data_IF_871205648796
#
_entry.id   IF_871205648796
#
_cell.length_a   1.000
_cell.length_b   1.000
_cell.length_c   1.000
_cell.angle_alpha   90.00
_cell.angle_beta   90.00
_cell.angle_gamma   90.00
#
_symmetry.space_group_name_H-M   'P 1'
#
loop_
_entity.id
_entity.type
_entity.pdbx_description
1 polymer ?
#
# COMPACT_ATOMS: atom_id res chain seq x y z
N UNK A 1 4.36 -13.89 6.68
CA UNK A 1 3.37 -13.87 7.26
C UNK A 1 2.51 -12.98 6.60
N UNK A 2 1.06 -12.76 5.57
CA UNK A 2 0.70 -12.10 5.08
C UNK A 2 -0.72 -11.38 5.90
N UNK A 3 -1.39 -10.38 5.76
CA UNK A 3 -2.52 -10.19 6.71
C UNK A 3 -2.74 -9.23 5.93
N UNK A 4 -3.85 -9.60 5.05
CA UNK A 4 -5.18 -9.42 4.04
C UNK A 4 -6.34 -8.61 5.07
N UNK A 5 -7.17 -7.46 4.53
CA UNK A 5 -8.05 -6.93 4.82
C UNK A 5 -9.24 -8.46 4.45
N UNK A 6 -9.36 -8.96 3.61
CA UNK A 6 -10.32 -9.55 2.77
C UNK A 6 -9.91 -11.39 3.68
N UNK A 7 -9.24 -11.60 3.63
CA UNK A 7 -8.80 -12.96 3.97
C UNK A 7 -8.31 -12.93 5.66
N UNK A 8 -8.17 -11.66 6.29
CA UNK A 8 -7.01 -11.63 7.68
C UNK A 8 -5.82 -12.46 7.28
N UNK A 9 -5.37 -12.64 8.58
CA UNK A 9 -4.47 -13.84 8.89
C UNK A 9 -4.02 -13.78 9.94
N UNK A 10 -2.87 -14.74 10.38
CA UNK A 10 -2.44 -14.55 11.90
C UNK A 10 -1.81 -13.38 12.41
N UNK A 11 -1.88 -12.35 13.45
CA UNK A 11 -1.09 -11.18 13.27
C UNK A 11 0.15 -11.73 13.96
N UNK A 12 1.04 -11.68 13.35
CA UNK A 12 2.73 -12.04 13.71
C UNK A 12 3.46 -10.47 14.09
N UNK A 13 3.24 -10.37 15.97
CA UNK A 13 4.03 -9.01 15.62
C UNK A 13 5.62 -8.48 16.35
N UNK A 14 6.43 -9.71 16.36
CA UNK A 14 7.36 -10.16 16.19
C UNK A 14 8.87 -10.31 15.52
N UNK A 15 8.22 -9.90 13.86
CA UNK A 15 9.25 -9.86 13.18
C UNK A 15 8.65 -9.25 12.09
N UNK A 16 8.26 -10.17 10.90
CA UNK A 16 8.34 -9.11 9.63
C UNK A 16 6.45 -10.16 9.11
N UNK A 17 5.58 -8.72 8.90
CA UNK A 17 4.18 -8.56 8.81
C UNK A 17 4.17 -7.78 7.27
N UNK A 18 4.00 -9.08 6.51
CA UNK A 18 2.75 -7.99 5.08
C UNK A 18 1.29 -7.49 5.65
N UNK A 19 1.17 -6.61 5.33
CA UNK A 19 -0.02 -6.27 5.85
C UNK A 19 -0.40 -5.46 3.87
N UNK A 20 -1.77 -6.13 3.39
CA UNK A 20 -1.91 -5.87 2.29
C UNK A 20 -3.75 -5.46 2.17
N UNK A 21 -3.97 -4.32 1.63
CA UNK A 21 -5.68 -4.02 1.02
C UNK A 21 -5.18 -4.29 -0.55
N UNK A 22 -6.09 -4.99 -0.97
CA UNK A 22 -6.33 -5.03 -2.35
C UNK A 22 -6.68 -4.14 -3.07
N UNK A 23 -7.53 -3.47 -2.65
CA UNK A 23 -8.91 -2.45 -3.43
C UNK A 23 -9.08 -1.50 -1.75
N UNK A 24 -8.38 -0.17 -1.60
CA UNK A 24 -8.86 0.59 -0.80
C UNK A 24 -9.80 1.49 -1.89
N UNK A 25 -11.02 1.99 -1.19
CA UNK A 25 -11.86 2.58 -2.06
C UNK A 25 -13.04 1.86 -2.65
N UNK A 26 -13.11 0.74 -2.54
CA UNK A 26 -13.72 -0.16 -2.90
C UNK A 26 -15.66 0.33 -3.74
N UNK A 27 -16.09 1.57 -2.85
CA UNK A 27 -16.96 1.88 -3.46
C UNK A 27 -17.16 2.94 -4.62
N UNK A 28 -15.46 3.76 -4.74
CA UNK A 28 -15.34 4.41 -6.23
C UNK A 28 -15.18 3.36 -7.12
N UNK A 29 -14.74 2.11 -6.83
CA UNK A 29 -14.09 0.94 -7.93
C UNK A 29 -15.59 0.69 -8.35
N UNK A 30 -16.04 0.15 -7.96
CA UNK A 30 -17.23 -0.78 -7.75
C UNK A 30 -18.24 0.58 -8.97
N UNK A 31 -18.25 1.84 -8.69
CA UNK A 31 -18.59 2.77 -9.67
C UNK A 31 -18.06 3.27 -10.22
N UNK A 32 -16.89 2.70 -10.82
CA UNK A 32 -16.30 3.46 -12.00
C UNK A 32 -15.37 4.54 -11.69
N UNK A 33 -15.63 4.92 -10.62
CA UNK A 33 -14.83 6.79 -9.86
C UNK A 33 -13.07 6.14 -9.93
N UNK A 34 -12.28 6.34 -10.33
CA UNK A 34 -11.09 6.56 -10.57
C UNK A 34 -9.97 6.99 -9.03
N UNK A 35 -10.66 6.46 -8.01
CA UNK A 35 -10.13 7.37 -7.02
C UNK A 35 -10.29 5.94 -6.06
N UNK A 36 -9.27 5.54 -6.27
CA UNK A 36 -9.07 3.83 -5.58
C UNK A 36 -7.42 3.42 -5.66
N UNK A 37 -7.16 2.28 -4.94
CA UNK A 37 -5.76 2.05 -5.00
C UNK A 37 -5.66 0.53 -4.19
N UNK A 38 -4.35 0.15 -4.60
CA UNK A 38 -3.83 -1.08 -3.90
C UNK A 38 -2.85 -0.71 -2.82
N UNK A 39 -3.24 -1.03 -1.20
CA UNK A 39 -2.10 -0.27 -0.58
C UNK A 39 -1.23 -1.74 0.12
N UNK A 40 0.16 -1.68 -0.04
CA UNK A 40 1.08 -2.17 0.51
C UNK A 40 1.78 -2.05 1.14
N UNK A 41 2.08 -2.72 2.81
CA UNK A 41 2.64 -2.05 3.98
C UNK A 41 4.00 -3.34 4.17
N UNK A 42 4.89 -3.26 4.68
CA UNK A 42 5.65 -4.17 5.28
C UNK A 42 6.25 -3.69 6.70
N UNK A 43 5.70 -4.63 7.82
CA UNK A 43 5.83 -4.14 8.98
C UNK A 43 7.34 -5.09 9.69
N UNK A 44 7.85 -4.58 10.31
CA UNK A 44 8.97 -4.70 11.39
C UNK A 44 8.69 -4.72 12.69
N UNK A 45 8.47 -5.54 13.32
CA UNK A 45 7.94 -5.52 14.99
C UNK A 45 7.33 -4.75 15.04
N UNK A 46 6.27 -4.51 14.39
CA UNK A 46 4.80 -3.74 14.10
C UNK A 46 4.96 -2.60 13.50
N UNK A 47 5.95 -1.99 13.68
CA UNK A 47 6.39 -0.69 12.77
C UNK A 47 6.31 -0.60 11.12
N UNK A 48 5.76 0.16 10.27
CA UNK A 48 5.90 0.08 9.14
C UNK A 48 7.32 0.95 8.78
N UNK A 49 8.24 -0.38 8.10
CA UNK A 49 9.30 -0.32 7.48
C UNK A 49 9.58 0.18 5.84
N UNK A 50 8.35 -0.35 4.85
CA UNK A 50 8.12 -0.18 4.31
C UNK A 50 6.29 0.23 3.75
N UNK A 51 6.13 0.70 2.91
CA UNK A 51 4.87 1.64 2.18
C UNK A 51 4.66 1.93 0.67
N UNK A 52 3.20 1.22 -0.12
CA UNK A 52 2.97 1.37 -1.07
C UNK A 52 1.66 1.49 -1.23
N UNK A 53 1.73 2.92 -1.95
CA UNK A 53 -0.23 3.45 -2.46
C UNK A 53 0.29 3.47 -3.85
N UNK A 54 -0.59 2.09 -4.79
CA UNK A 54 -0.91 2.26 -5.88
C UNK A 54 -1.73 2.46 -6.52
N UNK A 55 -2.02 3.76 -7.19
CA UNK A 55 -3.67 4.35 -7.81
C UNK A 55 -3.50 3.89 -9.38
N UNK A 56 -4.08 2.94 -9.81
CA UNK A 56 -3.31 2.25 -11.62
C UNK A 56 -4.09 3.52 -11.87
N UNK A 57 -5.23 3.47 -11.96
CA UNK A 57 -6.63 4.63 -12.31
C UNK A 57 -6.38 5.74 -12.82
N UNK A 58 -5.44 6.30 -11.98
CA UNK A 58 -4.79 7.55 -11.61
C UNK A 58 -3.39 7.68 -12.03
N UNK A 59 -3.08 6.54 -12.74
CA UNK A 59 -1.41 6.51 -13.17
C UNK A 59 0.01 6.84 -12.40
N UNK A 60 -0.45 6.78 -11.18
CA UNK A 60 0.24 7.19 -10.01
C UNK A 60 0.30 6.32 -8.58
N UNK A 61 1.69 6.23 -8.45
CA UNK A 61 2.01 5.63 -7.50
C UNK A 61 2.53 6.49 -6.22
N UNK A 62 2.77 6.33 -4.81
CA UNK A 62 3.19 6.60 -3.94
C UNK A 62 3.99 5.51 -3.37
N UNK A 63 5.43 5.85 -2.70
CA UNK A 63 6.27 4.57 -2.00
C UNK A 63 6.86 5.31 -0.83
N UNK A 64 7.29 4.50 0.08
CA UNK A 64 8.40 4.84 1.23
C UNK A 64 8.74 3.50 1.85
N UNK A 65 10.39 4.16 2.37
CA UNK A 65 10.93 3.25 3.24
C UNK A 65 11.63 3.97 4.60
N UNK A 66 11.40 3.27 5.45
CA UNK A 66 12.45 3.99 6.68
C UNK A 66 13.70 4.08 6.38
N UNK A 67 13.95 5.84 6.66
CA UNK A 67 14.92 6.09 6.56
C UNK A 67 15.40 6.52 5.24
N UNK A 68 14.79 6.25 4.15
CA UNK A 68 14.76 6.43 2.83
C UNK A 68 14.20 7.47 1.86
N UNK A 69 12.90 8.09 3.12
CA UNK A 69 12.23 9.19 2.24
C UNK A 69 11.11 8.57 1.86
N UNK A 70 9.87 9.52 1.53
CA UNK A 70 8.74 9.34 1.05
C UNK A 70 8.93 9.58 -0.75
N UNK A 71 8.30 9.04 -2.04
CA UNK A 71 8.64 9.62 -3.28
C UNK A 71 6.78 8.90 -3.70
N UNK A 72 6.68 9.68 -4.80
CA UNK A 72 5.70 9.64 -6.03
C UNK A 72 6.06 9.22 -7.47
N UNK A 73 5.25 8.51 -8.66
CA UNK A 73 5.51 8.78 -9.55
C UNK A 73 4.32 9.54 -9.98
N UNK A 74 4.55 10.29 -11.13
CA UNK A 74 3.15 10.19 -12.07
C UNK A 74 4.09 11.01 -13.18
N UNK A 75 2.88 10.65 -14.50
CA UNK A 75 3.69 10.60 -15.95
C UNK A 75 5.07 10.29 -16.27
N UNK A 76 5.35 9.17 -15.44
CA UNK A 76 6.85 8.97 -15.71
C UNK A 76 7.63 9.54 -15.45
N UNK A 77 7.51 10.46 -14.28
CA UNK A 77 8.51 11.66 -13.43
C UNK A 77 8.30 10.86 -12.01
N UNK A 78 9.52 10.92 -11.23
CA UNK A 78 9.56 10.21 -10.22
C UNK A 78 10.22 11.56 -9.31
N UNK A 79 9.28 11.65 -8.34
CA UNK A 79 9.78 13.13 -7.25
C UNK A 79 10.01 12.15 -5.80
N UNK A 80 10.60 12.85 -4.92
CA UNK A 80 10.88 12.37 -3.52
C UNK A 80 9.99 13.89 -2.55
#
# INVERSE_FOLDING_TARGET
PVFGEEFGGSKEFSSRQWVIDPIDGTKNFVRGVPVWCTLIALLVDAVPAVGVVSAPALGRRWWAGDGLGAFTSFGGQTRQ
#
